data_IF_453564509886
#
_entry.id   IF_453564509886
#
_cell.length_a   1.000
_cell.length_b   1.000
_cell.length_c   1.000
_cell.angle_alpha   90.00
_cell.angle_beta   90.00
_cell.angle_gamma   90.00
#
_symmetry.space_group_name_H-M   'P 1'
#
loop_
_entity.id
_entity.type
_entity.pdbx_description
1 polymer ?
#
# COMPACT_ATOMS: atom_id res chain seq x y z
N UNK A 1 -6.79 2.95 -24.55
CA UNK A 1 -5.80 3.40 -23.22
C UNK A 1 -4.57 3.03 -23.61
N UNK A 2 -3.55 4.31 -23.62
CA UNK A 2 -2.56 4.36 -24.01
C UNK A 2 -1.65 3.21 -23.68
N UNK A 3 -0.79 2.35 -24.38
CA UNK A 3 0.38 1.97 -23.64
C UNK A 3 1.02 2.58 -21.67
N UNK A 4 1.33 3.57 -22.22
CA UNK A 4 1.98 4.42 -21.15
C UNK A 4 1.13 4.50 -19.97
N UNK A 5 -0.79 4.71 -20.11
CA UNK A 5 -1.31 4.62 -19.12
C UNK A 5 -1.34 3.26 -18.69
N UNK A 6 -1.29 2.24 -19.30
CA UNK A 6 -1.44 1.08 -18.45
C UNK A 6 0.26 0.74 -17.67
N UNK A 7 0.99 0.91 -18.16
CA UNK A 7 2.53 0.95 -17.19
C UNK A 7 1.98 1.78 -16.23
N UNK A 8 2.11 3.25 -16.21
CA UNK A 8 2.08 3.95 -14.87
C UNK A 8 0.00 2.74 -14.31
N UNK A 9 -0.48 2.27 -14.18
CA UNK A 9 -1.72 1.51 -13.73
C UNK A 9 -0.88 0.62 -12.86
N UNK A 10 -0.20 -0.51 -13.66
CA UNK A 10 0.42 -1.47 -13.21
C UNK A 10 1.41 -0.63 -12.11
N UNK A 11 2.16 -0.30 -12.32
CA UNK A 11 2.81 0.35 -11.03
C UNK A 11 2.72 1.08 -9.77
N UNK A 12 1.92 1.61 -10.00
CA UNK A 12 0.64 2.29 -9.07
C UNK A 12 -0.02 1.17 -7.97
N UNK A 13 -0.58 -0.13 -8.57
CA UNK A 13 -1.06 -0.85 -7.68
C UNK A 13 0.04 -1.73 -7.26
N UNK A 14 1.19 -1.88 -8.01
CA UNK A 14 2.69 -2.26 -7.13
C UNK A 14 3.09 -1.17 -6.17
N UNK A 15 2.71 -0.29 -5.93
CA UNK A 15 3.25 0.96 -4.93
C UNK A 15 3.41 0.23 -3.74
N UNK A 16 2.56 0.49 -3.18
CA UNK A 16 1.90 -0.05 -1.90
C UNK A 16 2.61 -1.41 -1.40
N UNK A 17 3.47 -2.34 -1.99
CA UNK A 17 4.78 -3.23 -1.83
C UNK A 17 5.77 -2.47 -0.95
N UNK A 18 6.34 -1.43 -2.20
CA UNK A 18 7.40 -0.76 -1.53
C UNK A 18 7.11 0.13 -0.31
N UNK A 19 6.10 0.56 -0.14
CA UNK A 19 6.14 1.18 1.80
C UNK A 19 5.83 -0.57 2.30
N UNK A 20 5.42 -1.34 2.14
CA UNK A 20 4.90 -2.30 3.36
C UNK A 20 6.34 -2.95 3.32
N UNK A 21 7.27 -2.67 2.58
CA UNK A 21 8.99 -3.20 2.45
C UNK A 21 9.73 -2.34 3.44
N UNK A 22 9.58 -1.21 2.92
CA UNK A 22 10.20 0.15 3.59
C UNK A 22 9.20 0.03 5.52
N UNK A 23 7.70 0.04 5.10
CA UNK A 23 7.86 -0.79 7.11
C UNK A 23 7.90 -1.37 7.76
N UNK A 24 8.15 -2.37 7.31
CA UNK A 24 8.59 -3.35 7.40
C UNK A 24 10.13 -3.62 7.70
N UNK A 25 11.10 -3.03 7.59
CA UNK A 25 12.58 -2.73 7.52
C UNK A 25 12.42 -1.52 9.33
N UNK A 26 11.81 -0.61 8.45
CA UNK A 26 11.48 0.06 10.29
C UNK A 26 11.00 -0.61 11.35
N UNK A 27 10.27 -1.26 10.83
CA UNK A 27 9.66 -2.24 12.56
C UNK A 27 11.07 -2.93 13.00
N UNK A 28 11.94 -3.33 11.81
CA UNK A 28 13.09 -4.32 12.33
C UNK A 28 14.65 -3.31 12.49
N UNK A 29 14.56 -2.40 12.25
CA UNK A 29 15.81 -1.50 12.69
C UNK A 29 15.36 -0.95 14.30
N UNK A 30 14.47 -0.59 15.11
CA UNK A 30 14.45 0.08 16.40
C UNK A 30 13.04 -0.06 16.78
N UNK A 31 12.88 -0.70 18.05
CA UNK A 31 11.65 -0.72 18.47
C UNK A 31 11.17 0.69 19.51
N UNK A 32 11.61 1.66 19.33
CA UNK A 32 11.71 3.14 20.12
C UNK A 32 10.57 3.65 19.25
N UNK A 33 9.60 4.57 20.68
CA UNK A 33 8.30 5.20 20.30
C UNK A 33 8.43 6.01 18.62
N UNK A 34 9.58 6.51 18.45
CA UNK A 34 9.95 7.50 17.29
C UNK A 34 9.41 7.00 15.57
N UNK A 35 10.58 5.43 16.09
CA UNK A 35 10.40 4.49 15.11
C UNK A 35 9.36 3.98 14.38
N UNK A 36 8.42 2.96 15.65
CA UNK A 36 7.49 2.72 15.32
C UNK A 36 6.30 3.49 14.77
N UNK A 37 6.54 4.85 15.17
CA UNK A 37 5.44 6.05 14.68
C UNK A 37 5.85 6.18 13.24
N UNK A 38 6.81 6.32 12.77
CA UNK A 38 7.92 6.46 11.50
C UNK A 38 7.06 5.10 10.83
N UNK A 39 7.38 3.76 10.89
CA UNK A 39 6.94 3.08 10.43
C UNK A 39 5.35 2.98 10.11
N UNK A 40 4.58 3.33 10.64
CA UNK A 40 3.41 3.27 10.83
C UNK A 40 2.84 4.58 9.63
N UNK A 41 3.36 5.21 9.98
CA UNK A 41 2.81 6.68 8.77
C UNK A 41 3.66 6.17 7.54
N UNK A 42 5.08 5.49 7.20
CA UNK A 42 5.01 4.63 5.95
C UNK A 42 4.18 4.19 5.65
N UNK A 43 3.93 3.18 6.51
CA UNK A 43 2.41 1.96 6.03
C UNK A 43 1.20 2.59 5.79
N UNK A 44 0.66 3.58 6.05
CA UNK A 44 -0.17 4.34 6.21
C UNK A 44 0.01 5.25 4.61
N UNK A 45 0.93 5.73 4.17
CA UNK A 45 1.46 6.52 3.08
C UNK A 45 1.16 5.48 1.79
N UNK A 46 1.32 3.96 2.03
CA UNK A 46 0.72 2.64 1.26
C UNK A 46 -0.72 2.89 0.86
N UNK A 47 -1.24 3.53 1.56
CA UNK A 47 -3.07 3.25 1.50
C UNK A 47 -3.60 4.49 0.51
N UNK A 48 -2.66 5.49 0.08
CA UNK A 48 -2.36 6.66 -0.76
C UNK A 48 -2.97 5.93 -2.38
N UNK A 49 -1.96 5.71 -3.16
CA UNK A 49 -2.32 5.25 -4.33
C UNK A 49 -3.76 4.26 -4.70
N UNK A 50 -3.40 3.20 -3.22
CA UNK A 50 -5.02 2.33 -3.54
C UNK A 50 -6.33 2.76 -3.48
N UNK A 51 -6.47 3.86 -2.81
CA UNK A 51 -7.19 4.31 -2.23
C UNK A 51 -7.98 5.74 -3.22
N UNK A 52 -6.68 5.84 -3.82
CA UNK A 52 -6.76 7.42 -5.57
C UNK A 52 -7.25 6.00 -6.84
N UNK A 53 -6.46 4.87 -6.59
CA UNK A 53 -6.99 4.03 -7.92
C UNK A 53 -8.58 3.50 -7.72
N UNK A 54 -8.97 3.04 -6.53
CA UNK A 54 -10.11 2.78 -6.36
C UNK A 54 -11.10 3.72 -6.54
N UNK A 55 -10.50 5.06 -6.00
CA UNK A 55 -11.86 6.31 -6.46
C UNK A 55 -11.92 6.55 -7.82
N UNK A 56 -10.70 6.10 -8.54
CA UNK A 56 -10.60 6.25 -9.69
C UNK A 56 -11.37 5.46 -10.96
N UNK A 57 -11.49 4.11 -9.85
CA UNK A 57 -12.18 3.08 -10.93
C UNK A 57 -13.57 3.40 -10.62
N UNK A 58 -14.09 3.73 -9.29
CA UNK A 58 -15.40 3.90 -8.98
C UNK A 58 -15.99 5.42 -9.61
N UNK A 59 -15.31 6.46 -10.12
CA UNK A 59 -16.31 7.14 -10.49
C UNK A 59 -15.71 7.03 -12.15
N UNK A 60 -15.10 6.08 -12.92
CA UNK A 60 -15.08 5.77 -14.15
C UNK A 60 -15.95 4.21 -14.38
N UNK A 61 -16.80 3.74 -12.93
CA UNK A 61 -17.54 2.70 -13.38
C UNK A 61 -16.30 1.51 -13.79
N UNK A 62 -15.77 1.13 -13.36
CA UNK A 62 -14.51 0.48 -13.90
C UNK A 62 -14.37 -0.70 -13.39
N UNK A 63 -13.94 -1.99 -13.52
CA UNK A 63 -13.50 -2.87 -12.51
C UNK A 63 -12.34 -2.90 -12.00
N UNK A 64 -11.40 -2.51 -10.91
CA UNK A 64 -10.44 -2.03 -10.77
C UNK A 64 -9.38 -3.52 -10.75
N UNK A 65 -10.19 -4.81 -11.02
CA UNK A 65 -9.45 -5.91 -11.27
C UNK A 65 -8.59 -6.09 -10.22
N UNK A 66 -7.31 -7.45 -10.64
CA UNK A 66 -6.21 -7.70 -9.63
C UNK A 66 -5.46 -6.94 -9.16
N UNK A 67 -4.98 -5.61 -9.86
CA UNK A 67 -4.38 -4.83 -9.20
C UNK A 67 -4.52 -4.21 -7.63
N UNK A 68 -6.35 -4.05 -7.37
CA UNK A 68 -6.90 -3.98 -6.05
C UNK A 68 -7.26 -5.42 -5.48
N UNK A 69 -7.02 -6.13 -5.88
CA UNK A 69 -7.18 -7.51 -5.42
C UNK A 69 -5.49 -7.60 -4.40
N UNK A 70 -4.67 -7.34 -5.01
CA UNK A 70 -3.01 -7.21 -4.88
C UNK A 70 -2.92 -6.34 -3.67
N UNK A 71 -3.36 -4.73 -4.39
CA UNK A 71 -2.62 -3.86 -3.76
C UNK A 71 -3.68 -3.78 -1.99
N UNK A 72 -4.56 -4.04 -2.44
CA UNK A 72 -5.43 -4.17 -1.33
C UNK A 72 -5.18 -4.79 0.15
N UNK A 73 -5.20 -6.42 -0.54
CA UNK A 73 -4.70 -7.75 0.04
C UNK A 73 -3.25 -7.86 0.93
N UNK A 74 -2.16 -7.02 0.29
CA UNK A 74 -0.85 -6.86 0.85
C UNK A 74 -0.71 -5.99 1.80
N UNK A 75 -1.53 -4.53 1.09
CA UNK A 75 -1.84 -3.95 2.59
C UNK A 75 -2.87 -4.48 3.96
N UNK A 76 -4.22 -5.13 3.83
CA UNK A 76 -4.86 -5.53 4.64
C UNK A 76 -3.93 -6.91 5.58
N UNK A 77 -3.27 -7.51 5.01
CA UNK A 77 -2.51 -8.50 5.22
C UNK A 77 -0.99 -8.17 6.25
N UNK A 78 -0.49 -7.29 5.50
CA UNK A 78 0.66 -6.82 6.35
C UNK A 78 0.30 -5.88 7.08
N UNK A 79 -0.54 -5.44 7.53
CA UNK A 79 -1.52 -3.92 8.57
C UNK A 79 -1.81 -5.12 9.56
N UNK A 80 -2.41 -6.23 9.36
CA UNK A 80 -2.74 -7.08 10.56
C UNK A 80 -1.15 -7.54 11.37
N UNK A 81 -0.57 -8.11 10.70
CA UNK A 81 0.48 -8.76 10.94
C UNK A 81 1.42 -7.67 11.68
N UNK A 82 1.79 -6.40 11.30
CA UNK A 82 2.45 -5.20 12.10
C UNK A 82 1.77 -4.76 13.31
N UNK A 83 0.04 -4.70 13.27
CA UNK A 83 -0.58 -4.71 14.58
C UNK A 83 -0.34 -5.67 15.47
N UNK A 84 -0.10 -7.03 14.92
CA UNK A 84 -0.19 -8.11 15.97
C UNK A 84 1.16 -7.77 16.82
N UNK A 85 2.07 -7.26 15.95
CA UNK A 85 4.20 -7.63 16.93
C UNK A 85 3.95 -6.12 17.11
N UNK A 86 3.33 -4.76 17.03
CA UNK A 86 3.74 -3.67 17.27
C UNK A 86 2.30 -2.56 17.76
N UNK A 87 1.46 -3.24 17.76
CA UNK A 87 0.12 -2.71 18.35
C UNK A 87 0.04 -2.59 19.36
#
# INVERSE_FOLDING_TARGET
>A
MSERQEVIERNLWATPALFVFVAWALFKVDTSPLMLKIAWIVYAAGWVPVLGMLGRSIAQRRNPGIGAVFGCGILLITGGLFWANHG
#
